data_IF_543322890054
#
_entry.id   IF_543322890054
#
_cell.length_a   1.000
_cell.length_b   1.000
_cell.length_c   1.000
_cell.angle_alpha   90.00
_cell.angle_beta   90.00
_cell.angle_gamma   90.00
#
_symmetry.space_group_name_H-M   'P 1'
#
loop_
_entity.id
_entity.type
_entity.pdbx_description
1 polymer ?
#
# COMPACT_ATOMS: atom_id res chain seq x y z
N UNK A 1 20.73 18.71 3.30
CA UNK A 1 19.23 18.61 3.31
C UNK A 1 18.66 17.07 4.46
N UNK A 2 17.90 17.28 5.02
CA UNK A 2 17.49 15.92 5.48
C UNK A 2 16.32 15.09 5.06
N UNK A 3 17.29 14.10 4.89
CA UNK A 3 16.00 13.21 4.28
C UNK A 3 14.90 12.57 4.76
N UNK A 4 13.51 12.87 3.37
CA UNK A 4 12.34 12.44 3.85
C UNK A 4 12.26 11.07 4.51
N UNK A 5 11.42 11.16 5.69
CA UNK A 5 11.14 9.42 6.60
C UNK A 5 10.08 9.02 6.20
N UNK A 6 10.13 7.71 5.69
CA UNK A 6 9.32 7.24 4.92
C UNK A 6 8.81 5.45 5.99
N UNK A 7 7.23 5.57 6.39
CA UNK A 7 7.13 4.41 7.14
C UNK A 7 6.26 3.40 6.44
N UNK A 8 7.58 2.30 7.03
CA UNK A 8 6.67 0.89 5.65
C UNK A 8 5.71 0.31 7.19
N UNK A 9 4.84 -0.10 6.74
CA UNK A 9 3.64 -0.43 7.89
C UNK A 9 3.87 -1.68 7.67
N UNK A 10 4.41 -2.40 9.03
CA UNK A 10 4.35 -3.40 9.32
C UNK A 10 3.04 -3.91 10.00
N UNK A 11 2.48 -4.61 9.45
CA UNK A 11 0.95 -5.32 10.04
C UNK A 11 1.32 -7.09 9.62
N UNK A 12 2.60 -7.87 9.57
CA UNK A 12 2.48 -8.68 8.92
C UNK A 12 2.14 -9.58 8.01
N UNK A 13 2.46 -8.12 6.46
CA UNK A 13 2.12 -8.53 5.63
C UNK A 13 2.66 -8.21 4.36
N UNK A 14 3.52 -8.40 3.19
CA UNK A 14 4.50 -7.64 2.34
C UNK A 14 5.75 -8.43 2.36
N UNK A 15 6.85 -8.08 1.47
CA UNK A 15 8.21 -8.13 1.78
C UNK A 15 8.46 -7.00 1.97
N UNK A 16 8.58 -6.45 3.37
CA UNK A 16 8.99 -5.90 4.24
C UNK A 16 10.92 -5.16 3.89
N UNK A 17 11.65 -5.66 3.40
CA UNK A 17 13.05 -5.84 3.45
C UNK A 17 12.76 -5.50 2.26
N UNK A 18 12.51 -5.83 1.02
CA UNK A 18 12.63 -5.22 -0.45
C UNK A 18 11.88 -4.02 -0.58
N UNK A 19 11.13 -3.63 0.23
CA UNK A 19 10.39 -2.13 0.18
C UNK A 19 11.82 -0.83 0.66
N UNK A 20 12.18 -1.73 2.27
CA UNK A 20 12.96 -0.90 2.64
C UNK A 20 14.14 -0.31 1.30
N UNK A 21 14.30 -1.23 0.69
CA UNK A 21 15.47 -1.33 -0.04
C UNK A 21 15.40 -0.65 -1.23
N UNK A 22 14.06 -0.56 -1.50
CA UNK A 22 13.49 0.31 -2.93
C UNK A 22 13.40 1.85 -2.70
N UNK A 23 13.30 2.16 -1.13
CA UNK A 23 13.15 3.08 -0.42
C UNK A 23 14.24 4.17 -0.36
N UNK A 24 15.41 3.35 -0.24
CA UNK A 24 16.83 3.62 0.39
C UNK A 24 17.43 4.29 -0.99
N UNK A 25 17.40 3.40 -2.18
CA UNK A 25 17.90 3.30 -3.48
C UNK A 25 17.09 4.82 -3.98
N UNK A 26 15.63 5.27 -3.36
CA UNK A 26 14.83 6.51 -3.73
C UNK A 26 15.68 7.36 -3.63
N UNK A 27 16.46 7.37 -2.26
CA UNK A 27 17.43 8.72 -1.68
C UNK A 27 16.37 8.94 -0.02
N UNK A 28 15.39 8.01 0.65
CA UNK A 28 14.34 8.58 1.58
C UNK A 28 14.88 7.63 2.92
N UNK A 29 14.93 7.85 3.86
CA UNK A 29 14.68 7.05 4.93
C UNK A 29 13.70 6.03 5.41
N UNK A 30 13.75 4.86 5.06
CA UNK A 30 12.95 3.68 5.27
C UNK A 30 12.42 3.83 7.06
N UNK A 31 11.47 3.43 7.61
CA UNK A 31 11.43 3.07 8.99
C UNK A 31 10.20 2.18 9.04
N UNK A 32 10.69 1.14 10.37
CA UNK A 32 9.15 0.24 9.91
C UNK A 32 8.54 0.54 10.98
N UNK A 33 7.22 0.46 10.75
CA UNK A 33 6.20 1.63 11.68
C UNK A 33 5.24 0.47 11.91
N UNK A 34 5.60 -0.60 13.44
CA UNK A 34 4.44 -1.41 14.34
C UNK A 34 3.12 -1.25 15.38
N UNK A 35 3.42 0.71 15.09
CA UNK A 35 2.56 0.94 16.24
C UNK A 35 2.23 2.29 15.58
N UNK A 36 1.13 3.04 16.37
CA UNK A 36 0.28 3.99 15.27
C UNK A 36 1.32 5.30 16.16
N UNK A 37 1.70 4.98 17.30
CA UNK A 37 2.26 5.95 17.83
C UNK A 37 3.39 6.88 17.04
N UNK A 38 3.78 5.50 16.03
CA UNK A 38 5.37 5.76 15.15
C UNK A 38 4.95 6.84 13.86
N UNK A 39 3.81 6.83 14.10
CA UNK A 39 3.15 7.47 12.77
C UNK A 39 3.29 9.05 12.60
N UNK A 40 3.54 10.06 14.13
CA UNK A 40 3.95 11.44 13.98
C UNK A 40 5.39 11.33 13.66
N UNK A 41 6.61 10.65 13.91
CA UNK A 41 7.74 10.37 13.11
C UNK A 41 8.53 10.59 11.81
N UNK A 42 7.36 10.30 10.98
CA UNK A 42 7.31 10.38 9.29
C UNK A 42 6.12 10.85 8.54
N UNK A 43 7.27 11.44 6.99
CA UNK A 43 6.91 12.40 6.39
C UNK A 43 5.34 11.50 5.20
N UNK A 44 6.00 10.74 5.22
CA UNK A 44 4.75 9.66 4.46
C UNK A 44 4.62 7.91 4.45
N UNK A 45 3.95 7.64 4.37
CA UNK A 45 3.47 6.12 4.56
C UNK A 45 3.31 5.09 3.00
N UNK A 46 4.43 3.96 3.56
CA UNK A 46 3.96 2.50 2.43
C UNK A 46 3.48 1.51 3.34
N UNK A 47 1.92 1.16 2.13
CA UNK A 47 1.30 0.19 2.67
C UNK A 47 2.02 -1.11 1.78
N UNK A 48 2.76 -1.93 2.37
CA UNK A 48 2.54 -3.54 1.16
C UNK A 48 1.68 -4.04 1.80
N UNK A 49 1.28 -5.09 0.42
CA UNK A 49 0.94 -6.81 0.62
C UNK A 49 0.94 -7.50 -0.01
N UNK A 50 0.76 -8.87 0.56
CA UNK A 50 1.29 -9.87 -0.07
C UNK A 50 0.22 -11.07 0.33
N UNK A 51 -0.16 -12.14 -0.61
CA UNK A 51 -0.71 -12.56 -0.07
C UNK A 51 -2.42 -12.56 -1.18
N UNK A 52 -3.24 -13.44 0.04
CA UNK A 52 -4.96 -12.56 -0.09
C UNK A 52 -5.50 -11.61 0.52
N UNK A 53 -6.28 -10.77 0.11
CA UNK A 53 -7.25 -9.98 0.54
C UNK A 53 -7.77 -10.10 1.82
N UNK A 54 -8.13 -10.63 2.41
CA UNK A 54 -9.53 -11.05 3.33
C UNK A 54 -7.80 -11.20 4.58
N UNK A 55 -6.47 -11.94 4.32
CA UNK A 55 -5.58 -12.25 5.38
C UNK A 55 -4.65 -10.61 5.22
N UNK A 56 -4.57 -9.59 4.30
CA UNK A 56 -3.67 -8.75 4.71
C UNK A 56 -4.82 -7.88 5.26
N UNK A 57 -6.72 -7.68 5.12
CA UNK A 57 -7.35 -7.00 5.74
C UNK A 57 -7.48 -7.34 7.40
N UNK A 58 -7.25 -8.78 7.39
CA UNK A 58 -7.30 -9.35 9.04
C UNK A 58 -6.35 -8.82 9.65
N UNK A 59 -5.08 -8.95 9.33
CA UNK A 59 -3.73 -8.44 9.48
C UNK A 59 -3.78 -6.85 10.08
N UNK A 60 -4.08 -6.00 9.31
CA UNK A 60 -4.02 -4.56 9.49
C UNK A 60 -5.00 -4.32 10.75
N UNK A 61 -6.39 -5.22 10.56
CA UNK A 61 -7.11 -4.82 11.60
C UNK A 61 -6.77 -5.55 12.56
N UNK A 62 -6.19 -6.34 13.00
CA UNK A 62 -5.76 -7.36 14.17
C UNK A 62 -4.11 -6.56 14.71
N UNK A 63 -3.06 -5.80 14.24
CA UNK A 63 -2.53 -5.30 14.37
C UNK A 63 -2.90 -3.53 14.62
N UNK A 64 -3.73 -3.46 14.86
CA UNK A 64 -4.20 -1.91 15.41
C UNK A 64 -4.04 -1.02 14.57
N UNK A 65 -3.87 -1.15 13.37
CA UNK A 65 -3.06 -0.09 12.81
C UNK A 65 -3.78 0.43 11.41
N UNK A 66 -5.23 -0.10 11.39
CA UNK A 66 -6.22 -0.20 10.40
C UNK A 66 -6.83 1.37 9.97
N UNK A 67 -7.66 1.73 11.11
CA UNK A 67 -7.55 2.82 11.56
C UNK A 67 -7.18 4.36 11.94
N UNK A 68 -5.77 4.04 12.38
CA UNK A 68 -4.44 4.71 12.08
C UNK A 68 -4.03 5.23 10.68
N UNK A 69 -4.13 4.05 10.22
CA UNK A 69 -3.54 4.20 8.13
C UNK A 69 -4.94 4.87 7.43
N UNK A 70 -6.41 4.62 8.19
CA UNK A 70 -7.30 5.44 7.16
C UNK A 70 -7.45 6.51 7.79
N UNK A 71 -7.14 6.84 8.92
CA UNK A 71 -7.01 8.50 9.46
C UNK A 71 -6.13 9.18 8.37
N UNK A 72 -4.55 8.84 8.64
CA UNK A 72 -3.43 9.13 7.76
C UNK A 72 -4.16 9.57 6.59
N UNK A 73 -4.64 8.53 6.00
CA UNK A 73 -5.11 8.70 4.20
C UNK A 73 -5.98 9.79 3.95
N UNK A 74 -7.08 9.45 4.82
CA UNK A 74 -8.54 10.79 4.96
C UNK A 74 -7.72 12.41 5.06
N UNK A 75 -6.42 12.47 6.20
CA UNK A 75 -5.96 14.17 6.29
C UNK A 75 -5.01 13.98 4.54
N UNK A 76 -5.27 13.52 4.14
CA UNK A 76 -4.54 13.51 2.74
C UNK A 76 -3.04 13.62 2.85
N UNK A 77 -2.56 12.77 4.09
CA UNK A 77 -1.05 12.70 4.53
C UNK A 77 -0.70 11.65 3.01
N UNK A 78 1.06 11.64 2.67
CA UNK A 78 1.33 10.53 1.65
C UNK A 78 0.87 8.99 2.03
N UNK A 79 0.43 8.51 0.94
CA UNK A 79 0.28 7.13 1.28
C UNK A 79 0.85 6.12 -0.12
N UNK A 80 1.45 5.39 -0.27
CA UNK A 80 1.64 4.74 -1.22
C UNK A 80 1.49 2.92 -0.93
N UNK A 81 0.41 2.78 -1.43
CA UNK A 81 0.08 0.99 -1.65
C UNK A 81 0.39 0.35 -2.52
N UNK A 82 1.29 -0.77 -2.29
CA UNK A 82 2.34 -1.82 -2.79
C UNK A 82 1.33 -3.07 -2.86
N UNK A 83 0.52 -3.17 -4.51
CA UNK A 83 -0.29 -4.84 -4.26
C UNK A 83 -1.51 -4.55 -3.53
N UNK A 84 -1.68 -5.78 -2.71
CA UNK A 84 -2.69 -5.53 -1.63
C UNK A 84 -2.94 -4.47 -0.70
N UNK A 85 -1.61 -3.71 -0.57
CA UNK A 85 -1.79 -2.67 0.40
C UNK A 85 -2.36 -1.08 -0.46
N UNK A 86 -2.22 -1.48 -2.43
CA UNK A 86 -3.38 -0.40 -2.69
C UNK A 86 -4.74 -1.04 -2.98
N UNK A 87 -4.94 -2.32 -2.91
CA UNK A 87 -6.62 -3.00 -3.07
C UNK A 87 -7.34 -2.67 -1.43
N UNK A 88 -6.14 -2.22 -0.70
CA UNK A 88 -6.77 -2.12 0.88
C UNK A 88 -7.82 -1.19 0.58
N UNK A 89 -7.50 0.24 0.00
CA UNK A 89 -7.77 1.71 -0.34
C UNK A 89 -9.16 1.11 -0.53
N UNK A 90 -9.58 0.26 -1.42
CA UNK A 90 -11.34 -0.33 -1.49
C UNK A 90 -11.98 -0.56 -0.71
N UNK A 91 -13.00 -0.29 -0.92
CA UNK A 91 -14.38 -0.96 0.08
C UNK A 91 -14.51 -2.63 0.14
N UNK A 92 -13.75 -3.37 -0.76
CA UNK A 92 -14.34 -4.74 -1.10
C UNK A 92 -13.22 -5.14 -1.73
N UNK A 93 -13.45 -6.33 -2.23
CA UNK A 93 -12.74 -7.26 -3.40
C UNK A 93 -13.53 -8.37 -3.34
N UNK A 94 -13.80 -8.52 -4.75
CA UNK A 94 -14.43 -10.00 -5.38
C UNK A 94 -13.25 -11.27 -4.94
N UNK A 95 -12.04 -10.67 -4.74
CA UNK A 95 -11.05 -12.30 -3.87
C UNK A 95 -11.70 -12.74 -2.44
N UNK A 96 -12.22 -12.01 -1.94
CA UNK A 96 -13.00 -11.75 -0.40
C UNK A 96 -14.13 -11.28 -0.45
N UNK A 97 -15.40 -11.83 -0.85
CA UNK A 97 -16.28 -11.16 -0.71
C UNK A 97 -17.05 -11.51 0.99
N UNK A 98 -17.60 -10.29 1.58
CA UNK A 98 -18.01 -9.35 2.62
C UNK A 98 -16.41 -9.30 3.80
N UNK A 99 -15.50 -9.36 3.23
CA UNK A 99 -14.50 -8.74 3.86
C UNK A 99 -14.24 -7.18 4.07
N UNK A 100 -14.32 -6.31 4.36
CA UNK A 100 -14.29 -5.22 3.60
C UNK A 100 -12.61 -4.49 4.04
N UNK A 101 -12.38 -3.56 3.03
CA UNK A 101 -11.09 -3.19 2.93
C UNK A 101 -11.22 -1.91 3.94
N UNK A 102 -10.32 -0.83 3.60
CA UNK A 102 -10.44 0.36 4.55
C UNK A 102 -11.49 1.53 4.06
N UNK A 103 -12.14 0.98 3.00
CA UNK A 103 -13.27 2.30 2.24
C UNK A 103 -12.71 3.78 2.06
N UNK A 104 -11.44 3.98 2.08
CA UNK A 104 -11.47 5.45 1.44
C UNK A 104 -10.92 5.61 0.35
N UNK A 105 -11.29 4.20 -0.94
CA UNK A 105 -11.72 5.02 -2.40
C UNK A 105 -12.96 4.15 -2.59
N UNK A 106 -13.86 4.82 -3.16
CA UNK A 106 -15.15 3.72 -3.22
C UNK A 106 -14.91 2.85 -4.62
N UNK A 107 -15.84 1.59 -4.45
CA UNK A 107 -15.55 0.90 -5.35
C UNK A 107 -15.26 -0.63 -4.75
N UNK A 108 -14.73 -1.84 -5.78
CA UNK A 108 -14.31 -2.96 -5.60
C UNK A 108 -12.86 -3.40 -6.04
N UNK A 109 -12.19 -4.28 -5.74
CA UNK A 109 -11.35 -4.72 -6.86
C UNK A 109 -11.86 -5.55 -7.24
N UNK A 110 -11.86 -5.95 -9.10
CA UNK A 110 -12.60 -7.24 -9.30
C UNK A 110 -11.39 -7.54 -10.17
N UNK A 111 -11.77 -9.41 -10.53
CA UNK A 111 -10.72 -9.99 -11.29
C UNK A 111 -10.97 -9.29 -12.48
N UNK A 112 -9.85 -9.96 -13.20
CA UNK A 112 -9.62 -9.39 -15.09
C UNK A 112 -10.20 -10.07 -15.62
N UNK A 113 -11.04 -9.58 -16.71
CA UNK A 113 -11.75 -10.39 -17.58
C UNK A 113 -10.49 -11.39 -18.21
N UNK A 114 -11.68 -13.06 -17.94
CA UNK A 114 -11.22 -14.11 -18.96
C UNK A 114 -10.88 -13.64 -20.41
N UNK A 115 -9.68 -14.01 -20.97
CA UNK A 115 -9.20 -13.44 -22.19
C UNK A 115 -8.04 -14.12 -22.46
N UNK A 116 -7.07 -14.41 -23.76
CA UNK A 116 -6.19 -14.30 -24.47
C UNK A 116 -4.53 -14.24 -23.40
N UNK A 117 -5.09 -12.76 -22.70
CA UNK A 117 -4.00 -12.19 -21.56
C UNK A 117 -3.92 -13.37 -20.62
N UNK A 118 -2.36 -13.52 -20.21
CA UNK A 118 -2.31 -14.16 -19.07
C UNK A 118 -2.87 -13.53 -17.56
N UNK A 119 -3.22 -14.16 -17.10
CA UNK A 119 -3.52 -13.27 -15.26
C UNK A 119 -2.77 -14.03 -14.51
N UNK A 120 -2.25 -14.09 -13.26
CA UNK A 120 -1.40 -12.60 -13.56
C UNK A 120 -0.64 -12.09 -14.41
N UNK A 121 -0.67 -10.93 -14.51
CA UNK A 121 0.55 -10.55 -15.35
C UNK A 121 1.84 -9.89 -14.75
N UNK A 122 3.01 -11.03 -15.16
CA UNK A 122 4.32 -10.58 -13.93
C UNK A 122 5.19 -10.19 -15.38
N UNK A 123 5.98 -9.26 -15.12
CA UNK A 123 7.32 -9.58 -15.65
C UNK A 123 7.21 -7.15 -15.73
N UNK A 124 8.36 -6.86 -15.95
CA UNK A 124 8.82 -5.43 -16.04
C UNK A 124 8.06 -5.17 -17.06
N UNK A 125 7.93 -3.39 -17.32
CA UNK A 125 7.00 -3.41 -17.86
C UNK A 125 6.94 -1.22 -17.89
N UNK A 126 6.52 -0.57 -18.64
CA UNK A 126 7.22 0.85 -18.69
C UNK A 126 5.73 1.21 -18.19
N UNK A 127 5.63 2.62 -17.57
CA UNK A 127 4.58 3.47 -16.78
C UNK A 127 4.70 4.65 -18.14
N UNK A 128 3.53 4.85 -18.66
CA UNK A 128 2.94 5.58 -19.23
C UNK A 128 1.70 6.77 -18.86
N UNK A 129 1.60 7.88 -19.45
CA UNK A 129 0.29 8.80 -18.00
C UNK A 129 0.86 8.92 -17.17
N UNK A 130 1.75 8.66 -16.96
CA UNK A 130 2.31 9.36 -15.41
C UNK A 130 2.11 10.72 -14.76
N UNK A 131 0.82 11.50 -13.99
CA UNK A 131 0.23 12.25 -13.86
C UNK A 131 0.47 12.94 -12.67
N UNK A 132 0.69 13.59 -11.98
CA UNK A 132 0.64 14.50 -10.69
C UNK A 132 2.38 14.25 -10.00
N UNK A 133 2.47 14.28 -9.12
CA UNK A 133 3.47 14.56 -8.25
C UNK A 133 4.82 13.33 -9.09
N UNK A 134 3.97 11.89 -9.47
CA UNK A 134 4.50 10.76 -9.69
C UNK A 134 5.26 11.21 -11.17
N UNK A 135 4.58 12.45 -11.61
CA UNK A 135 5.62 12.72 -13.15
C UNK A 135 6.55 13.40 -13.06
N UNK A 136 6.97 13.76 -11.71
CA UNK A 136 8.35 14.71 -11.76
C UNK A 136 9.93 14.17 -11.18
N UNK A 137 9.63 12.86 -11.04
CA UNK A 137 11.02 11.75 -10.66
C UNK A 137 10.88 10.77 -11.81
N UNK A 138 10.25 10.52 -13.09
CA UNK A 138 10.53 9.87 -14.27
C UNK A 138 11.00 9.97 -15.75
#
# INVERSE_FOLDING_TARGET
MNKKSIGVIDYGSGNLRSVCKALEVAGVTPSLVTAATQLGDVDGIVVPGQGHFHQCAANLRASGMGDSVREWTLEGRPYLGICLGYQLLFESSEESPGVPGLGILKGRVVRFPSGSLKVPHMGWNTLYDVRGTLSSGF
#
